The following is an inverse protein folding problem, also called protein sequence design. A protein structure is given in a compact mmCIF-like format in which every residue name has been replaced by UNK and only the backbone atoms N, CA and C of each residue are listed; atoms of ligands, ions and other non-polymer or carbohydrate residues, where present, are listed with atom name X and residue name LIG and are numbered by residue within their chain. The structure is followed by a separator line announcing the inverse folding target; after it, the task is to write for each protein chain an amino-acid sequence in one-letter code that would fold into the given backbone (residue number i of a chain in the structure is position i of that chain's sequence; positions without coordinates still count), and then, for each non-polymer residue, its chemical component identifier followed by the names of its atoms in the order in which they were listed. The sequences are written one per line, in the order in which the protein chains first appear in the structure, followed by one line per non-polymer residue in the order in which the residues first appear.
data_IF_021446907149
#
_entry.id   IF_021446907149
#
_cell.length_a   1.000
_cell.length_b   1.000
_cell.length_c   1.000
_cell.angle_alpha   90.00
_cell.angle_beta   90.00
_cell.angle_gamma   90.00
#
_symmetry.space_group_name_H-M   'P 1'
#
loop_
_entity.id
_entity.type
_entity.pdbx_description
1 polymer ?
#
# COMPACT_ATOMS: atom_id res chain seq x y z
N UNK A 1 -69.32 -49.46 -19.12
CA UNK A 1 -68.15 -48.54 -19.60
C UNK A 1 -67.93 -47.63 -18.49
N UNK A 2 -66.67 -47.25 -17.61
CA UNK A 2 -66.71 -46.33 -16.54
C UNK A 2 -66.25 -45.08 -16.90
N UNK A 3 -67.04 -43.94 -16.95
CA UNK A 3 -66.59 -42.39 -16.78
C UNK A 3 -65.29 -42.11 -16.28
N UNK A 4 -64.59 -41.59 -17.55
CA UNK A 4 -63.07 -40.56 -17.34
C UNK A 4 -63.13 -39.76 -16.28
N UNK A 5 -62.92 -39.33 -15.58
CA UNK A 5 -62.67 -38.61 -14.63
C UNK A 5 -61.89 -36.87 -14.81
N UNK A 6 -61.62 -35.97 -14.97
CA UNK A 6 -60.95 -34.49 -15.83
C UNK A 6 -59.71 -34.74 -14.49
N UNK A 7 -58.61 -34.15 -15.02
CA UNK A 7 -57.29 -34.18 -14.35
C UNK A 7 -57.76 -32.91 -13.27
N UNK A 8 -57.35 -32.71 -11.98
CA UNK A 8 -57.55 -31.68 -11.28
C UNK A 8 -56.15 -30.31 -11.14
N UNK A 9 -56.72 -29.43 -11.44
CA UNK A 9 -56.00 -28.24 -11.63
C UNK A 9 -54.34 -28.19 -11.04
N UNK A 10 -53.38 -27.93 -11.31
CA UNK A 10 -51.88 -27.56 -11.00
C UNK A 10 -52.25 -26.48 -9.91
N UNK A 11 -51.33 -26.12 -8.70
CA UNK A 11 -51.18 -25.38 -7.46
C UNK A 11 -50.65 -24.03 -8.51
N UNK A 12 -50.63 -22.97 -8.48
CA UNK A 12 -50.11 -22.14 -9.06
C UNK A 12 -48.46 -21.70 -8.16
N UNK A 13 -47.55 -21.98 -9.58
CA UNK A 13 -46.36 -22.01 -9.37
C UNK A 13 -45.75 -19.91 -8.19
N UNK A 14 -45.33 -20.46 -7.16
CA UNK A 14 -44.79 -19.90 -6.01
C UNK A 14 -43.83 -19.06 -7.01
N UNK A 15 -44.66 -17.34 -6.47
CA UNK A 15 -43.32 -16.17 -7.48
C UNK A 15 -41.92 -16.53 -7.26
N UNK A 16 -41.15 -16.54 -8.32
CA UNK A 16 -39.03 -16.41 -8.00
C UNK A 16 -38.91 -14.97 -6.99
N UNK A 17 -38.14 -15.99 -6.15
CA UNK A 17 -37.30 -15.08 -4.83
C UNK A 17 -36.67 -13.92 -5.96
N UNK A 18 -37.12 -12.75 -5.08
CA UNK A 18 -36.45 -11.54 -6.15
C UNK A 18 -34.77 -11.43 -5.46
N UNK A 19 -33.76 -11.85 -6.14
CA UNK A 19 -32.65 -11.78 -5.96
C UNK A 19 -31.87 -10.70 -4.94
N UNK A 20 -32.70 -9.29 -4.89
CA UNK A 20 -32.34 -8.09 -4.29
C UNK A 20 -32.50 -8.01 -3.03
N UNK A 21 -33.19 -9.17 -2.58
CA UNK A 21 -33.65 -9.06 -1.00
C UNK A 21 -32.54 -9.58 -0.28
N UNK A 22 -31.73 -10.95 -0.47
CA UNK A 22 -30.76 -11.58 -0.01
C UNK A 22 -29.53 -10.98 0.05
N UNK A 23 -28.84 -9.67 -0.94
CA UNK A 23 -28.05 -9.44 -1.16
C UNK A 23 -27.91 -7.88 -0.02
N UNK A 24 -29.28 -7.28 0.37
CA UNK A 24 -29.30 -6.57 1.21
C UNK A 24 -29.35 -6.95 2.13
N UNK A 25 -29.98 -8.36 2.35
CA UNK A 25 -29.86 -9.35 4.36
C UNK A 25 -28.87 -9.52 4.53
N UNK A 26 -27.89 -9.93 3.46
CA UNK A 26 -26.15 -10.22 4.19
C UNK A 26 -25.16 -8.84 4.39
N UNK A 27 -25.81 -7.90 3.65
CA UNK A 27 -24.84 -6.35 3.80
C UNK A 27 -25.52 -6.31 5.27
N UNK A 28 -26.83 -6.25 5.82
CA UNK A 28 -26.95 -6.13 7.19
C UNK A 28 -27.52 -6.97 8.35
N UNK A 29 -26.40 -7.91 8.09
CA UNK A 29 -26.09 -8.99 9.41
C UNK A 29 -25.20 -8.54 10.17
N UNK A 30 -26.58 -7.58 11.15
CA UNK A 30 -25.98 -6.94 13.22
C UNK A 30 -25.09 -8.20 13.47
N UNK A 31 -24.10 -7.60 14.34
CA UNK A 31 -23.41 -8.81 14.87
C UNK A 31 -24.34 -9.21 16.00
N UNK A 32 -24.41 -10.42 16.34
CA UNK A 32 -25.47 -10.94 17.57
C UNK A 32 -25.26 -10.08 18.40
N UNK A 33 -26.18 -9.69 19.63
CA UNK A 33 -26.08 -8.76 20.41
C UNK A 33 -25.16 -9.78 21.47
N UNK A 34 -23.95 -8.96 21.92
CA UNK A 34 -22.97 -8.96 23.13
C UNK A 34 -21.84 -8.59 22.39
N UNK A 35 -21.26 -8.91 21.14
CA UNK A 35 -19.95 -8.69 20.93
C UNK A 35 -19.18 -7.34 20.38
N UNK A 36 -18.18 -7.24 20.45
CA UNK A 36 -17.41 -5.31 20.25
C UNK A 36 -17.78 -5.20 18.68
N UNK A 37 -17.66 -4.14 18.52
CA UNK A 37 -18.22 -3.22 17.40
C UNK A 37 -17.00 -3.55 16.34
N UNK A 38 -17.10 -3.85 15.20
CA UNK A 38 -16.41 -3.82 13.77
C UNK A 38 -14.70 -3.29 13.85
N UNK A 39 -15.08 -2.24 13.79
CA UNK A 39 -13.95 -1.55 14.38
C UNK A 39 -12.85 -1.82 15.40
N UNK A 40 -13.72 -1.58 16.58
CA UNK A 40 -12.85 -2.48 17.90
C UNK A 40 -12.55 -3.60 17.60
N UNK A 41 -12.63 -4.76 17.37
CA UNK A 41 -11.97 -5.87 16.52
C UNK A 41 -10.69 -5.73 15.80
N UNK A 42 -10.97 -4.56 14.39
CA UNK A 42 -9.72 -3.93 13.82
C UNK A 42 -8.50 -3.16 14.61
N UNK A 43 -9.23 -2.10 15.09
CA UNK A 43 -8.08 -1.81 15.73
C UNK A 43 -7.29 -2.12 16.99
N UNK A 44 -8.06 -3.46 17.72
CA UNK A 44 -7.73 -4.57 18.92
C UNK A 44 -6.48 -5.44 17.96
N UNK A 45 -6.93 -5.74 16.78
CA UNK A 45 -5.77 -6.85 15.86
C UNK A 45 -5.21 -5.76 15.73
N UNK A 46 -5.05 -4.68 15.27
CA UNK A 46 -3.86 -3.59 14.64
C UNK A 46 -2.90 -3.47 15.86
N UNK A 47 -3.60 -2.92 17.24
CA UNK A 47 -2.70 -3.19 18.49
C UNK A 47 -1.88 -3.62 19.24
N UNK A 48 -2.70 -4.77 18.93
CA UNK A 48 -1.69 -6.19 19.42
C UNK A 48 -0.92 -6.65 18.66
N UNK A 49 -0.37 -6.18 16.98
CA UNK A 49 0.37 -6.78 16.60
C UNK A 49 1.30 -5.37 16.12
N UNK A 50 1.05 -4.00 16.12
CA UNK A 50 1.66 -2.92 16.37
C UNK A 50 2.60 -3.19 17.74
N UNK A 51 2.19 -3.48 18.86
CA UNK A 51 2.76 -3.56 20.66
C UNK A 51 3.51 -4.60 20.34
N UNK A 52 3.71 -5.99 19.36
CA UNK A 52 4.38 -6.91 19.40
C UNK A 52 5.88 -5.92 18.30
N UNK A 53 5.31 -5.30 17.20
CA UNK A 53 6.31 -4.87 16.50
C UNK A 53 7.10 -3.91 17.48
N UNK A 54 6.50 -2.93 18.12
CA UNK A 54 7.05 -2.08 18.94
C UNK A 54 7.92 -2.24 20.69
N UNK A 55 7.82 -3.84 20.54
CA UNK A 55 8.48 -4.53 21.84
C UNK A 55 9.62 -4.88 21.14
N UNK A 56 9.73 -5.74 19.78
CA UNK A 56 10.74 -6.35 18.95
C UNK A 56 11.77 -5.16 18.59
N UNK A 57 11.20 -3.96 18.19
CA UNK A 57 12.19 -2.68 18.12
C UNK A 57 12.62 -2.24 19.04
N UNK A 58 12.18 -2.60 20.56
CA UNK A 58 12.78 -2.24 21.84
C UNK A 58 13.51 -3.31 22.21
N UNK A 59 13.67 -3.99 21.97
CA UNK A 59 15.00 -5.21 22.05
C UNK A 59 15.58 -5.23 21.39
N UNK A 60 15.62 -4.59 19.75
CA UNK A 60 16.80 -4.47 18.91
C UNK A 60 17.43 -3.24 19.71
N UNK A 61 16.93 -2.27 20.16
CA UNK A 61 17.55 -1.04 20.40
C UNK A 61 18.75 -0.86 22.12
N UNK A 62 18.16 -2.15 22.16
CA UNK A 62 19.51 -2.36 23.60
C UNK A 62 20.55 -2.90 23.26
N UNK A 63 20.39 -3.74 21.98
CA UNK A 63 22.13 -4.41 21.67
C UNK A 63 22.37 -3.32 20.22
N UNK A 64 21.95 -2.45 19.73
CA UNK A 64 22.23 -1.85 18.78
C UNK A 64 23.68 -1.15 18.44
N UNK A 65 24.55 -1.32 17.90
CA UNK A 65 26.34 -0.46 18.13
C UNK A 65 25.84 0.96 17.79
N UNK A 66 26.78 1.60 18.00
CA UNK A 66 27.15 3.38 17.44
C UNK A 66 26.51 3.24 15.68
N UNK A 67 26.04 4.25 15.50
CA UNK A 67 25.59 4.02 14.32
C UNK A 67 25.52 5.64 13.76
N UNK A 68 25.68 5.96 12.41
CA UNK A 68 25.57 7.57 11.57
C UNK A 68 24.64 8.55 12.15
N UNK A 69 23.48 7.66 13.15
CA UNK A 69 22.01 8.19 13.45
C UNK A 69 22.17 8.37 15.13
N UNK A 70 22.98 8.08 15.92
CA UNK A 70 22.99 7.78 17.25
C UNK A 70 23.95 6.93 17.76
N UNK A 71 24.32 7.17 19.50
CA UNK A 71 25.52 5.98 20.02
C UNK A 71 24.85 4.91 20.14
N UNK A 72 25.82 4.08 21.09
CA UNK A 72 25.47 2.53 20.98
C UNK A 72 24.40 2.33 21.90
N UNK A 73 23.29 1.54 22.10
CA UNK A 73 22.05 1.28 22.67
C UNK A 73 21.46 2.59 22.75
N UNK A 74 20.54 3.37 21.28
CA UNK A 74 20.19 4.32 21.69
C UNK A 74 18.38 4.47 22.15
N UNK A 75 17.93 5.38 22.61
CA UNK A 75 16.47 5.25 23.18
C UNK A 75 15.76 4.70 22.08
N UNK A 76 14.57 4.18 22.62
CA UNK A 76 13.73 3.94 21.51
C UNK A 76 13.33 4.96 20.30
N UNK A 77 13.07 6.14 20.91
CA UNK A 77 12.71 6.76 20.14
C UNK A 77 13.69 7.45 19.34
N UNK A 78 15.00 7.26 19.53
CA UNK A 78 16.18 7.62 18.57
C UNK A 78 16.67 6.50 17.68
N UNK A 79 16.09 5.65 17.92
CA UNK A 79 16.28 3.88 17.46
C UNK A 79 14.74 4.09 16.34
N UNK A 80 13.88 4.25 16.60
CA UNK A 80 12.37 4.54 15.46
C UNK A 80 12.89 5.83 14.12
N UNK A 81 13.70 6.76 14.61
CA UNK A 81 14.49 7.58 13.88
C UNK A 81 15.36 7.20 13.10
N UNK A 82 15.91 6.19 13.00
CA UNK A 82 17.04 5.79 12.16
C UNK A 82 16.59 6.57 10.36
N UNK A 83 17.57 6.79 9.86
CA UNK A 83 17.21 6.51 8.31
C UNK A 83 16.46 7.47 7.47
N UNK A 84 15.60 7.53 6.70
CA UNK A 84 14.94 8.12 6.21
C UNK A 84 14.27 9.38 7.33
N UNK A 85 14.02 8.77 8.32
CA UNK A 85 13.49 9.99 9.70
C UNK A 85 14.23 11.37 9.78
N UNK A 86 15.47 11.58 9.40
CA UNK A 86 16.16 13.23 9.16
C UNK A 86 16.12 13.72 8.36
N UNK A 87 15.99 12.99 7.21
CA UNK A 87 15.25 14.00 5.95
C UNK A 87 14.13 14.92 5.82
N UNK A 88 13.22 13.75 6.70
CA UNK A 88 12.42 14.62 7.40
C UNK A 88 11.94 15.84 8.08
N UNK A 89 13.15 15.94 8.83
CA UNK A 89 13.20 16.88 9.79
C UNK A 89 13.86 18.00 9.18
N UNK A 90 15.03 17.57 8.40
CA UNK A 90 15.82 18.60 7.70
C UNK A 90 14.91 19.16 6.75
N UNK A 91 13.65 18.78 6.18
CA UNK A 91 12.58 19.92 5.73
C UNK A 91 12.01 20.55 6.52
N UNK A 92 12.04 20.61 7.71
CA UNK A 92 11.48 21.70 8.37
C UNK A 92 12.84 22.95 9.02
N UNK A 93 14.08 22.50 9.51
CA UNK A 93 14.89 23.24 9.56
C UNK A 93 15.42 23.43 8.27
N UNK A 94 15.83 23.03 7.67
CA UNK A 94 16.70 23.73 6.19
C UNK A 94 15.47 23.80 4.73
N UNK A 95 14.52 23.10 4.48
CA UNK A 95 13.56 23.52 3.64
C UNK A 95 14.21 22.69 2.13
N UNK A 96 13.85 23.05 1.47
CA UNK A 96 13.96 22.50 -0.20
C UNK A 96 15.26 23.41 -0.61
N UNK A 97 16.28 23.03 -1.29
CA UNK A 97 17.54 23.40 -1.68
C UNK A 97 17.13 23.97 -3.11
N UNK A 98 17.21 25.31 -3.18
CA UNK A 98 16.98 25.99 -4.53
C UNK A 98 18.14 25.65 -5.47
N UNK A 99 19.32 25.71 -4.95
CA UNK A 99 20.41 25.22 -5.47
C UNK A 99 20.42 23.51 -5.51
N UNK A 100 20.32 22.83 -6.55
CA UNK A 100 20.83 20.90 -6.35
C UNK A 100 22.23 20.62 -5.63
N UNK A 101 22.33 20.52 -4.69
CA UNK A 101 23.73 20.11 -4.07
C UNK A 101 24.28 19.15 -5.32
N UNK A 102 25.66 19.31 -5.70
CA UNK A 102 26.27 18.36 -6.26
C UNK A 102 27.94 17.89 -6.34
N UNK A 103 28.07 16.72 -6.45
CA UNK A 103 29.45 16.01 -6.31
C UNK A 103 30.46 17.02 -6.90
N UNK A 104 31.71 16.72 -6.59
CA UNK A 104 32.77 17.22 -7.74
C UNK A 104 32.79 16.67 -9.32
N UNK A 105 31.74 15.88 -9.18
CA UNK A 105 31.70 15.47 -10.53
C UNK A 105 30.45 15.91 -11.29
N UNK A 106 30.43 16.94 -10.81
CA UNK A 106 28.53 17.12 -11.00
C UNK A 106 27.02 16.58 -10.98
N UNK A 107 27.81 15.52 -10.43
CA UNK A 107 26.17 14.70 -10.31
C UNK A 107 25.90 15.52 -9.07
N UNK A 108 23.89 15.83 -9.05
CA UNK A 108 23.30 15.87 -7.89
C UNK A 108 23.46 14.67 -7.18
N UNK A 109 23.66 15.42 -5.18
CA UNK A 109 23.65 14.58 -4.61
C UNK A 109 22.26 14.24 -3.85
N UNK A 110 22.44 13.54 -3.04
CA UNK A 110 21.06 13.22 -2.33
C UNK A 110 20.37 14.74 -1.61
N UNK A 111 19.31 14.71 -1.60
CA UNK A 111 18.95 16.31 -0.81
C UNK A 111 17.04 15.92 -0.64
N UNK A 112 16.87 16.69 0.52
CA UNK A 112 15.49 16.88 0.51
C UNK A 112 13.92 17.07 -0.43
N UNK A 113 14.49 16.97 -1.83
CA UNK A 113 13.66 16.81 -3.03
C UNK A 113 12.73 15.48 -3.32
N UNK A 114 13.57 14.34 -2.71
CA UNK A 114 13.34 13.13 -2.52
C UNK A 114 12.26 12.82 -1.70
N UNK A 115 11.73 13.96 -0.79
CA UNK A 115 10.89 13.57 0.38
C UNK A 115 9.54 14.68 0.06
N UNK A 116 8.56 13.91 0.31
CA UNK A 116 7.32 15.04 0.15
C UNK A 116 6.62 15.59 1.15
N UNK A 117 6.09 16.57 0.90
CA UNK A 117 6.42 18.11 2.68
C UNK A 117 4.94 17.57 3.45
N UNK A 118 4.21 16.44 3.04
CA UNK A 118 2.81 16.55 3.88
C UNK A 118 3.26 15.61 5.07
N UNK A 119 3.80 14.69 5.67
CA UNK A 119 4.42 14.33 6.91
C UNK A 119 5.08 15.49 7.75
N UNK A 120 6.17 15.45 7.16
CA UNK A 120 6.59 16.85 8.08
C UNK A 120 6.05 18.04 8.55
N UNK A 121 5.18 18.21 7.29
CA UNK A 121 4.02 19.49 7.78
C UNK A 121 3.04 19.07 8.79
N UNK A 122 2.53 17.95 8.55
CA UNK A 122 1.36 16.59 9.70
C UNK A 122 2.19 16.88 11.31
N UNK A 123 3.51 16.87 11.35
CA UNK A 123 4.40 16.72 12.47
C UNK A 123 4.86 17.75 13.21
N UNK A 124 4.82 18.78 11.89
CA UNK A 124 4.88 19.64 12.61
C UNK A 124 3.81 20.63 13.89
N UNK A 125 2.45 20.35 12.47
CA UNK A 125 1.31 20.87 13.22
C UNK A 125 0.60 20.04 14.20
N UNK A 126 1.52 18.63 14.60
CA UNK A 126 1.13 17.89 16.06
C UNK A 126 2.18 18.76 16.83
N UNK A 127 3.32 18.99 16.63
CA UNK A 127 4.39 19.20 17.23
C UNK A 127 3.36 20.57 18.27
N UNK A 128 2.93 21.57 17.49
CA UNK A 128 2.72 22.86 17.89
C UNK A 128 1.33 22.47 18.36
N UNK A 129 0.47 21.75 18.54
CA UNK A 129 -0.98 21.90 19.22
C UNK A 129 -0.10 20.46 21.35
N UNK A 130 0.70 19.51 20.36
CA UNK A 130 1.02 18.94 21.53
C UNK A 130 2.11 19.10 22.48
N UNK A 131 3.38 19.63 21.89
CA UNK A 131 4.64 20.06 22.51
C UNK A 131 5.25 19.09 22.59
N UNK A 132 5.28 18.06 21.71
CA UNK A 132 6.00 16.69 21.65
C UNK A 132 7.05 17.43 20.33
N UNK A 133 8.79 16.96 20.75
CA UNK A 133 9.71 16.77 19.56
C UNK A 133 8.99 16.39 18.79
N UNK A 134 9.98 16.82 17.18
CA UNK A 134 9.53 16.46 15.82
C UNK A 134 8.98 14.82 15.45
N UNK A 135 10.53 14.04 15.94
CA UNK A 135 10.34 12.58 15.72
C UNK A 135 9.43 11.91 16.82
N UNK A 136 9.07 12.45 17.54
CA UNK A 136 7.68 11.94 18.67
C UNK A 136 5.87 12.29 17.58
N UNK A 137 6.10 13.61 17.02
CA UNK A 137 5.13 14.57 16.32
C UNK A 137 5.04 13.21 15.42
N UNK A 138 5.92 13.27 14.55
CA UNK A 138 6.15 12.43 13.09
C UNK A 138 5.57 10.53 13.07
N UNK A 139 6.19 10.08 14.39
CA UNK A 139 5.52 8.50 15.32
C UNK A 139 4.21 8.45 15.34
N UNK A 140 3.67 9.82 15.90
CA UNK A 140 2.15 10.05 16.41
C UNK A 140 1.30 9.96 15.21
N UNK A 141 1.85 10.49 13.89
CA UNK A 141 1.11 11.05 12.82
C UNK A 141 1.30 9.28 12.45
N UNK A 142 2.60 9.04 12.30
CA UNK A 142 2.50 7.56 11.54
C UNK A 142 1.26 6.73 12.18
N UNK A 143 1.47 6.47 13.42
CA UNK A 143 0.68 5.43 14.18
C UNK A 143 -0.42 5.87 13.79
N UNK A 144 -0.98 7.02 14.37
CA UNK A 144 -2.77 7.31 13.86
C UNK A 144 -3.26 7.12 12.33
N UNK A 145 -2.22 7.19 11.39
CA UNK A 145 -2.50 7.14 9.89
C UNK A 145 -1.93 5.34 9.70
N UNK A 146 -1.12 4.64 10.65
CA UNK A 146 -1.54 3.31 10.59
C UNK A 146 -2.49 2.92 11.35
N UNK A 147 -3.44 3.46 11.95
CA UNK A 147 -4.37 2.55 12.49
C UNK A 147 -5.97 3.02 11.58
N UNK A 148 -5.52 4.24 11.05
CA UNK A 148 -6.67 4.86 9.94
C UNK A 148 -6.06 3.72 8.57
N UNK A 149 -5.42 3.42 8.68
CA UNK A 149 -5.14 2.72 7.02
C UNK A 149 -5.79 1.00 7.89
N UNK A 150 -5.75 0.51 8.53
CA UNK A 150 -6.06 -1.00 8.78
C UNK A 150 -7.57 -0.74 8.55
N UNK A 151 -8.52 0.51 9.42
CA UNK A 151 -9.63 0.63 9.04
C UNK A 151 -10.21 0.71 8.21
N UNK A 152 -9.32 1.61 7.34
CA UNK A 152 -9.65 1.93 5.90
C UNK A 152 -9.47 0.55 4.75
N UNK A 153 -8.39 -0.21 4.92
CA UNK A 153 -8.49 -1.09 4.33
C UNK A 153 -9.64 -2.40 5.11
N UNK A 154 -9.88 -2.52 5.54
CA UNK A 154 -10.86 -3.56 5.96
C UNK A 154 -12.33 -2.86 5.98
N UNK A 155 -12.79 -1.56 5.99
CA UNK A 155 -13.93 -0.92 5.30
C UNK A 155 -14.13 -1.65 3.66
N UNK A 156 -13.14 -1.13 3.26
CA UNK A 156 -12.83 -1.29 1.45
C UNK A 156 -13.02 -2.50 1.22
N UNK A 157 -11.91 -3.79 1.57
CA UNK A 157 -11.88 -5.22 1.37
C UNK A 157 -12.72 -5.81 2.07
N UNK A 158 -13.22 -5.86 3.22
CA UNK A 158 -14.05 -6.72 4.26
C UNK A 158 -15.36 -7.27 3.69
N UNK A 159 -15.88 -6.74 2.63
CA UNK A 159 -17.66 -7.26 2.22
C UNK A 159 -16.93 -8.06 1.23
N UNK A 160 -16.00 -7.89 0.75
CA UNK A 160 -15.66 -8.83 -0.70
C UNK A 160 -14.73 -10.52 0.39
N UNK A 161 -14.00 -9.62 0.73
CA UNK A 161 -13.50 -10.87 1.49
C UNK A 161 -14.07 -11.09 2.54
N UNK A 162 -14.65 -11.19 3.35
CA UNK A 162 -15.51 -11.73 4.45
C UNK A 162 -14.87 -11.13 5.84
N UNK A 163 -15.58 -11.41 6.67
CA UNK A 163 -15.38 -10.64 8.31
C UNK A 163 -13.98 -10.78 8.69
N UNK A 164 -13.94 -12.09 9.07
CA UNK A 164 -12.47 -13.02 9.81
C UNK A 164 -11.17 -13.09 8.64
N UNK A 165 -11.88 -13.64 7.71
CA UNK A 165 -10.27 -13.22 6.48
C UNK A 165 -9.90 -11.92 6.70
N UNK A 166 -10.66 -10.81 6.41
CA UNK A 166 -9.97 -9.67 6.85
C UNK A 166 -9.15 -9.12 8.04
N UNK A 167 -9.90 -9.36 9.28
CA UNK A 167 -8.97 -9.78 10.71
C UNK A 167 -7.43 -10.38 10.52
N UNK A 168 -7.42 -11.42 9.62
CA UNK A 168 -6.73 -12.42 9.16
C UNK A 168 -5.57 -11.38 8.49
N UNK A 169 -6.35 -10.54 7.30
CA UNK A 169 -5.32 -9.78 6.54
C UNK A 169 -4.76 -8.42 7.29
N UNK A 170 -5.21 -8.12 8.19
CA UNK A 170 -5.00 -7.11 8.96
C UNK A 170 -3.96 -7.70 10.50
N UNK A 171 -4.20 -8.91 10.73
CA UNK A 171 -2.54 -9.37 11.54
C UNK A 171 -1.63 -9.67 10.38
N UNK A 172 -1.48 -10.11 9.40
CA UNK A 172 -0.94 -10.38 8.26
C UNK A 172 -0.05 -9.16 7.85
N UNK A 173 -0.56 -7.95 7.41
CA UNK A 173 0.17 -6.75 6.87
C UNK A 173 0.74 -6.11 8.54
N UNK A 174 0.51 -5.98 9.52
CA UNK A 174 0.52 -5.55 10.66
C UNK A 174 1.88 -6.46 11.26
N UNK A 175 2.06 -7.77 11.05
CA UNK A 175 2.98 -8.71 11.43
C UNK A 175 3.95 -9.25 10.38
N UNK A 176 3.98 -8.24 9.03
CA UNK A 176 4.72 -8.23 7.99
C UNK A 176 6.56 -7.86 8.36
N UNK A 177 7.46 -8.52 7.74
CA UNK A 177 8.60 -8.05 8.43
C UNK A 177 8.88 -6.57 8.28
N UNK A 178 8.71 -5.68 7.30
CA UNK A 178 8.92 -4.17 7.64
C UNK A 178 7.79 -3.73 8.14
N UNK A 179 6.78 -4.29 8.96
CA UNK A 179 5.76 -4.07 10.10
C UNK A 179 6.50 -2.52 10.71
N UNK A 180 7.51 -2.74 11.18
CA UNK A 180 8.24 -1.07 12.25
C UNK A 180 7.86 -0.32 11.08
N UNK A 181 8.12 -0.34 10.13
CA UNK A 181 8.17 1.22 9.55
C UNK A 181 6.24 1.43 9.20
N UNK A 182 5.57 1.11 9.64
CA UNK A 182 4.34 1.56 9.66
C UNK A 182 4.17 2.42 10.97
N UNK A 183 5.13 2.68 12.20
CA UNK A 183 5.10 2.96 13.37
C UNK A 183 6.23 3.82 13.44
N UNK A 184 7.05 3.98 12.36
CA UNK A 184 8.43 4.94 12.71
C UNK A 184 7.72 6.21 12.06
N UNK A 185 8.72 7.63 12.18
CA UNK A 185 8.28 8.60 11.63
C UNK A 185 8.87 8.79 10.37
N UNK A 186 7.62 7.56 9.47
CA UNK A 186 7.76 7.87 8.05
C UNK A 186 6.34 7.84 7.17
N UNK A 187 6.79 7.95 6.24
CA UNK A 187 5.61 8.80 5.42
C UNK A 187 4.53 7.36 4.68
N UNK A 188 5.21 5.82 5.00
CA UNK A 188 4.62 4.86 4.40
C UNK A 188 2.76 5.05 4.78
N UNK A 189 2.87 4.80 6.28
CA UNK A 189 1.57 4.30 7.08
C UNK A 189 1.05 5.61 6.55
N UNK A 190 0.69 6.96 6.15
CA UNK A 190 0.41 7.89 5.69
C UNK A 190 -0.16 7.55 4.21
N UNK A 191 0.65 7.09 3.48
CA UNK A 191 0.64 7.10 2.06
C UNK A 191 -0.58 5.58 2.13
N UNK A 192 -0.28 4.68 2.73
CA UNK A 192 -1.24 3.74 2.88
C UNK A 192 -2.72 4.20 3.40
N UNK A 193 -2.79 4.84 4.18
CA UNK A 193 -4.32 5.41 4.61
C UNK A 193 -4.70 5.78 3.85
N UNK A 194 -4.43 6.95 3.16
CA UNK A 194 -4.82 8.08 1.93
C UNK A 194 -4.89 7.06 0.69
N UNK A 195 -4.46 6.43 0.35
CA UNK A 195 -4.07 5.40 -0.95
C UNK A 195 -5.39 4.41 -0.44
N UNK A 196 -5.64 3.68 0.71
CA UNK A 196 -7.23 3.06 0.87
C UNK A 196 -8.11 3.56 0.89
N UNK A 197 -8.04 5.04 1.36
CA UNK A 197 -9.32 5.77 1.59
C UNK A 197 -9.43 6.22 0.07
N UNK A 198 -8.67 6.69 -0.55
CA UNK A 198 -8.92 7.00 -2.28
C UNK A 198 -9.79 6.05 -3.07
N UNK A 199 -8.97 4.99 -2.91
CA UNK A 199 -9.37 3.62 -3.37
C UNK A 199 -10.77 3.18 -3.19
N UNK A 200 -10.84 2.91 -1.77
CA UNK A 200 -11.86 2.76 -1.34
C UNK A 200 -13.15 3.47 -1.89
N UNK A 201 -12.85 4.82 -1.69
CA UNK A 201 -13.82 5.85 -2.06
C UNK A 201 -14.33 5.67 -3.84
N UNK A 202 -13.34 5.61 -4.82
CA UNK A 202 -13.44 5.56 -6.24
C UNK A 202 -14.35 4.01 -6.14
N UNK A 203 -14.23 2.65 -5.46
CA UNK A 203 -14.50 1.74 -5.09
C UNK A 203 -15.75 1.46 -4.97
N UNK A 204 -16.58 2.68 -4.29
CA UNK A 204 -17.69 3.23 -4.11
C UNK A 204 -18.44 3.96 -4.85
N UNK A 205 -17.64 4.35 -5.59
CA UNK A 205 -18.22 5.58 -6.97
C UNK A 205 -18.73 7.10 -6.63
N UNK A 206 -17.97 7.62 -5.33
CA UNK A 206 -17.36 8.78 -4.58
C UNK A 206 -16.40 9.18 -5.19
N UNK A 207 -16.26 9.16 -6.75
CA UNK A 207 -14.81 10.09 -7.47
C UNK A 207 -14.98 11.51 -6.89
N UNK A 208 -15.68 12.37 -6.71
CA UNK A 208 -15.30 13.84 -5.87
C UNK A 208 -15.02 14.22 -4.75
N UNK A 209 -15.39 13.30 -3.80
CA UNK A 209 -14.40 12.81 -2.39
C UNK A 209 -13.17 11.92 -2.32
N UNK A 210 -12.83 11.19 -3.29
CA UNK A 210 -11.62 10.30 -3.68
C UNK A 210 -10.39 11.36 -4.09
N UNK A 211 -10.50 12.51 -4.90
CA UNK A 211 -9.92 13.24 -5.28
C UNK A 211 -8.89 14.09 -4.78
N UNK A 212 -9.77 15.07 -3.32
CA UNK A 212 -8.39 15.63 -2.52
C UNK A 212 -7.67 14.82 -1.91
N UNK A 213 -8.22 13.39 -1.43
CA UNK A 213 -7.27 12.53 -1.30
C UNK A 213 -6.30 11.33 -1.50
N UNK A 214 -6.82 11.20 -2.95
CA UNK A 214 -5.70 10.82 -4.00
C UNK A 214 -4.49 12.40 -3.94
N UNK A 215 -4.70 13.44 -3.92
CA UNK A 215 -3.86 14.32 -3.96
C UNK A 215 -2.84 14.38 -3.04
N UNK A 216 -4.03 14.30 -2.04
CA UNK A 216 -2.99 14.28 -0.46
C UNK A 216 -1.81 13.15 -0.26
N UNK A 217 -2.45 11.71 -0.78
CA UNK A 217 -1.81 10.83 -1.31
C UNK A 217 -0.21 11.01 -1.97
N UNK A 218 -0.73 12.22 -3.44
CA UNK A 218 0.58 12.32 -3.67
C UNK A 218 1.97 13.06 -3.09
N UNK A 219 1.30 14.02 -2.45
CA UNK A 219 2.03 15.07 -1.62
C UNK A 219 2.41 14.02 -0.11
N UNK A 220 2.35 12.63 0.30
CA UNK A 220 2.82 11.81 1.14
C UNK A 220 3.80 11.29 1.05
N UNK A 221 4.06 10.45 -0.47
CA UNK A 221 4.93 9.43 -1.50
C UNK A 221 4.95 9.56 -2.89
N UNK A 222 5.73 9.26 -3.79
CA UNK A 222 5.83 8.75 -4.41
C UNK A 222 4.87 7.98 -5.44
N UNK A 223 3.27 7.99 -4.88
CA UNK A 223 2.63 7.08 -4.97
C UNK A 223 1.96 7.82 -6.01
N UNK A 224 2.03 8.86 -6.56
CA UNK A 224 0.61 9.34 -7.51
C UNK A 224 0.98 8.54 -8.96
N UNK A 225 1.43 8.55 -9.19
CA UNK A 225 2.09 7.73 -10.89
C UNK A 225 1.09 6.59 -10.96
N UNK A 226 1.63 5.65 -9.60
CA UNK A 226 1.14 4.36 -9.79
C UNK A 226 -0.45 4.54 -9.57
N UNK A 227 -0.86 5.12 -9.01
CA UNK A 227 -1.97 5.42 -8.23
C UNK A 227 -2.96 6.22 -9.70
N UNK A 228 -2.65 6.91 -10.18
CA UNK A 228 -3.28 7.58 -11.58
C UNK A 228 -3.10 6.71 -12.61
N UNK A 229 -2.04 5.53 -13.18
CA UNK A 229 -2.30 4.37 -13.71
C UNK A 229 -2.95 3.70 -12.99
N UNK A 230 -3.19 2.62 -11.90
CA UNK A 230 -4.42 2.06 -11.40
C UNK A 230 -5.64 2.50 -11.98
N UNK A 231 -5.96 3.42 -11.75
CA UNK A 231 -7.35 4.31 -12.03
C UNK A 231 -7.62 4.22 -13.42
N UNK A 232 -6.62 5.12 -14.53
CA UNK A 232 -6.55 4.59 -15.84
C UNK A 232 -6.96 3.20 -16.64
N UNK A 233 -6.36 2.48 -16.24
CA UNK A 233 -6.37 1.13 -16.44
C UNK A 233 -7.49 0.60 -16.19
N UNK A 234 -8.50 0.66 -15.00
CA UNK A 234 -9.46 0.56 -14.59
C UNK A 234 -10.12 1.41 -15.18
N UNK A 235 -10.11 2.28 -16.05
CA UNK A 235 -11.18 3.26 -16.60
C UNK A 235 -10.91 2.81 -18.26
N UNK A 236 -9.90 2.50 -18.37
CA UNK A 236 -9.85 1.93 -19.52
C UNK A 236 -10.22 0.75 -19.63
N UNK A 237 -10.78 -0.04 -18.76
CA UNK A 237 -11.12 -1.75 -18.82
C UNK A 237 -12.48 -1.56 -19.07
N UNK A 238 -13.00 -0.69 -18.27
CA UNK A 238 -14.59 -0.27 -17.95
C UNK A 238 -15.10 0.72 -19.58
N UNK A 239 -13.86 1.18 -20.33
CA UNK A 239 -14.85 1.57 -21.32
C UNK A 239 -14.76 0.83 -22.50
N UNK A 240 -13.67 0.06 -22.25
CA UNK A 240 -13.57 -1.26 -23.49
C UNK A 240 -14.75 -2.54 -23.14
N UNK A 241 -14.86 -2.82 -21.74
CA UNK A 241 -15.86 -3.72 -21.67
C UNK A 241 -17.83 -2.50 -21.93
N UNK A 242 -17.85 -1.33 -21.88
CA UNK A 242 -18.76 -0.52 -22.34
C UNK A 242 -19.26 -0.87 -24.02
N UNK A 243 -17.48 -0.81 -24.53
CA UNK A 243 -17.65 -0.84 -26.17
C UNK A 243 -17.78 -2.14 -26.54
N UNK A 244 -18.21 -3.33 -26.01
CA UNK A 244 -17.85 -4.76 -26.28
C UNK A 244 -16.50 -5.35 -26.96
N UNK A 245 -15.72 -4.77 -26.63
CA UNK A 245 -13.99 -4.62 -27.32
C UNK A 245 -13.45 -6.47 -26.15
N UNK A 246 -14.37 -6.30 -25.23
CA UNK A 246 -14.01 -7.41 -24.01
C UNK A 246 -14.68 -8.55 -24.22
N UNK A 247 -14.29 -9.51 -24.62
CA UNK A 247 -15.01 -11.04 -24.76
C UNK A 247 -15.59 -11.27 -22.96
N UNK A 248 -16.81 -11.99 -22.63
CA UNK A 248 -18.01 -11.78 -21.47
C UNK A 248 -16.85 -13.06 -20.98
N UNK A 249 -15.78 -13.64 -21.31
CA UNK A 249 -15.07 -15.10 -20.61
C UNK A 249 -13.62 -14.11 -20.06
N UNK A 250 -13.35 -13.19 -20.37
CA UNK A 250 -12.17 -12.16 -19.48
C UNK A 250 -13.17 -10.81 -18.98
N UNK A 251 -14.01 -11.18 -19.05
CA UNK A 251 -14.79 -10.32 -18.36
C UNK A 251 -15.07 -10.90 -17.05
N UNK A 252 -15.38 -11.74 -17.28
CA UNK A 252 -15.79 -12.82 -15.83
C UNK A 252 -14.25 -13.23 -14.94
N UNK A 253 -13.37 -12.81 -16.01
CA UNK A 253 -12.45 -12.73 -15.04
C UNK A 253 -12.20 -11.61 -13.50
N UNK A 254 -13.27 -10.88 -13.59
CA UNK A 254 -12.87 -9.82 -12.90
C UNK A 254 -14.58 -9.92 -12.06
N UNK A 255 -14.81 -10.65 -11.31
CA UNK A 255 -16.17 -11.45 -10.82
C UNK A 255 -16.64 -10.14 -10.10
N UNK A 256 -18.17 -9.84 -9.83
CA UNK A 256 -18.83 -8.73 -9.17
C UNK A 256 -18.55 -7.56 -9.51
N UNK A 257 -17.81 -6.79 -9.90
CA UNK A 257 -17.93 -5.51 -10.72
C UNK A 257 -19.16 -5.32 -11.65
N UNK A 258 -19.97 -4.51 -10.97
CA UNK A 258 -21.21 -3.84 -11.58
C UNK A 258 -20.42 -2.78 -12.66
N UNK A 259 -20.81 -2.64 -13.77
CA UNK A 259 -19.96 -2.26 -15.24
C UNK A 259 -20.83 -0.46 -14.46
N UNK A 260 -19.33 0.49 -14.53
CA UNK A 260 -19.92 1.81 -14.60
C UNK A 260 -21.02 2.74 -15.75
N UNK A 261 -21.50 3.18 -15.36
CA UNK A 261 -22.70 4.28 -16.06
C UNK A 261 -21.63 5.14 -16.88
N UNK A 262 -22.05 5.45 -18.00
CA UNK A 262 -21.45 6.82 -18.76
C UNK A 262 -20.75 7.83 -17.89
N UNK A 263 -21.85 8.38 -16.85
CA UNK A 263 -21.49 9.56 -16.28
C UNK A 263 -20.12 8.69 -14.75
N UNK A 264 -20.72 7.71 -14.71
CA UNK A 264 -19.23 6.94 -13.64
C UNK A 264 -18.13 7.07 -14.38
N UNK A 265 -17.87 6.52 -15.35
CA UNK A 265 -16.37 7.18 -16.12
C UNK A 265 -16.25 7.33 -16.79
N UNK A 266 -16.94 8.98 -17.37
CA UNK A 266 -16.52 10.27 -16.75
C UNK A 266 -15.83 10.72 -15.76
N UNK A 267 -16.37 10.54 -14.27
CA UNK A 267 -16.01 10.86 -12.94
C UNK A 267 -14.58 10.04 -12.76
N UNK A 268 -14.46 8.66 -12.89
CA UNK A 268 -13.45 7.84 -12.74
C UNK A 268 -12.13 8.67 -13.70
N UNK A 269 -12.32 8.80 -15.02
CA UNK A 269 -11.75 9.63 -16.22
C UNK A 269 -11.63 10.96 -15.42
N UNK A 270 -12.39 11.66 -14.77
CA UNK A 270 -11.85 12.88 -14.02
C UNK A 270 -11.05 12.67 -12.65
N UNK A 271 -10.76 11.89 -11.91
CA UNK A 271 -10.11 11.40 -10.63
C UNK A 271 -8.77 10.68 -11.37
N UNK A 272 -8.49 10.04 -12.50
CA UNK A 272 -7.64 9.73 -13.23
C UNK A 272 -6.38 10.98 -13.57
N UNK A 273 -7.58 11.84 -14.38
CA UNK A 273 -6.38 13.08 -14.47
C UNK A 273 -6.36 14.28 -13.18
N UNK A 274 -6.64 14.06 -12.37
CA UNK A 274 -6.77 14.84 -11.30
C UNK A 274 -5.52 14.36 -10.24
N UNK A 275 -5.68 13.08 -10.15
CA UNK A 275 -4.27 12.40 -9.44
C UNK A 275 -3.28 11.82 -10.54
N UNK A 276 -3.15 12.37 -11.77
CA UNK A 276 -1.94 12.56 -13.01
C UNK A 276 -1.65 13.46 -12.57
N UNK A 277 -2.29 14.64 -12.87
CA UNK A 277 -2.11 15.91 -12.23
C UNK A 277 -1.58 16.78 -10.71
N UNK A 278 -1.78 16.06 -9.72
CA UNK A 278 -1.40 16.11 -8.46
C UNK A 278 0.04 15.07 -8.60
N UNK A 279 0.00 13.81 -9.02
CA UNK A 279 1.39 13.19 -9.10
C UNK A 279 2.33 14.31 -9.74
N UNK A 280 2.23 15.30 -10.36
CA UNK A 280 3.16 16.17 -11.39
C UNK A 280 3.04 17.08 -10.45
N UNK A 281 2.43 17.72 -9.64
CA UNK A 281 2.67 19.32 -8.48
C UNK A 281 4.07 19.00 -7.79
N UNK A 282 4.51 17.93 -7.15
CA UNK A 282 5.53 17.57 -6.68
C UNK A 282 6.80 18.07 -7.80
N UNK A 283 7.38 17.10 -8.77
CA UNK A 283 8.15 17.58 -9.83
C UNK A 283 8.45 19.20 -10.52
N UNK A 284 6.60 19.44 -10.28
CA UNK A 284 6.68 20.84 -10.82
C UNK A 284 7.24 21.84 -9.78
N UNK A 285 7.14 21.41 -8.64
CA UNK A 285 7.60 22.70 -7.12
C UNK A 285 8.78 22.78 -7.60
N UNK A 286 9.69 21.68 -7.44
CA UNK A 286 10.54 20.79 -7.50
C UNK A 286 11.78 21.96 -8.51
N UNK A 287 10.96 22.01 -10.11
CA UNK A 287 11.24 22.93 -11.17
C UNK A 287 11.12 24.18 -10.88
N UNK A 288 9.91 24.72 -10.16
CA UNK A 288 9.72 26.22 -9.97
C UNK A 288 10.88 26.51 -9.16
N UNK A 289 11.37 26.09 -8.18
CA UNK A 289 11.86 26.39 -7.47
C UNK A 289 13.37 26.17 -8.02
N UNK A 290 14.04 25.32 -8.34
CA UNK A 290 15.69 25.10 -8.73
C UNK A 290 16.03 25.69 -10.39
N UNK A 291 14.78 26.03 -10.95
CA UNK A 291 15.16 26.45 -12.26
C UNK A 291 15.12 25.38 -13.40
N UNK A 292 15.36 24.09 -12.36
CA UNK A 292 16.17 22.97 -13.50
C UNK A 292 14.50 21.75 -13.66
N UNK A 293 14.26 21.52 -15.25
CA UNK A 293 13.14 20.52 -15.05
C UNK A 293 13.17 19.34 -14.95
N UNK A 294 14.45 18.92 -14.83
CA UNK A 294 14.75 17.70 -13.95
C UNK A 294 15.27 17.10 -12.49
N UNK A 295 14.99 18.11 -12.13
CA UNK A 295 15.67 18.61 -10.64
C UNK A 295 14.99 17.55 -9.56
N UNK A 296 13.90 16.69 -9.60
CA UNK A 296 13.38 15.93 -8.71
C UNK A 296 13.61 14.67 -9.29
N UNK A 297 13.67 14.18 -10.97
CA UNK A 297 14.25 13.27 -11.05
C UNK A 297 16.08 12.67 -10.93
N UNK A 298 16.42 13.76 -11.04
CA UNK A 298 18.36 13.93 -10.64
C UNK A 298 18.35 13.42 -9.29
N UNK A 299 17.30 13.94 -8.59
CA UNK A 299 17.30 13.77 -6.92
C UNK A 299 17.61 12.42 -6.71
N UNK A 300 15.81 11.88 -7.02
CA UNK A 300 15.82 10.53 -6.98
C UNK A 300 16.79 9.61 -7.65
N UNK A 301 17.49 9.46 -8.42
CA UNK A 301 18.60 9.02 -9.42
C UNK A 301 19.61 9.37 -8.44
N UNK A 302 19.90 10.04 -7.72
CA UNK A 302 21.45 10.23 -6.30
C UNK A 302 21.34 9.11 -5.57
N UNK A 303 20.10 8.51 -5.24
CA UNK A 303 20.14 7.41 -4.40
C UNK A 303 20.26 6.54 -4.86
N UNK A 304 20.10 5.79 -6.29
CA UNK A 304 21.26 4.92 -6.61
C UNK A 304 21.85 4.79 -7.60
N UNK A 305 22.91 5.72 -7.55
CA UNK A 305 23.93 6.24 -8.09
C UNK A 305 24.20 5.80 -9.88
N UNK A 306 23.01 5.46 -10.48
CA UNK A 306 22.87 5.33 -12.03
C UNK A 306 21.51 6.33 -12.49
N UNK A 307 21.50 6.60 -13.75
CA UNK A 307 20.65 6.90 -14.46
C UNK A 307 19.23 6.20 -14.28
N UNK A 308 17.93 6.81 -14.87
CA UNK A 308 17.14 6.09 -14.62
C UNK A 308 16.45 5.21 -15.89
N UNK A 309 16.65 3.84 -16.14
CA UNK A 309 16.52 2.97 -16.94
C UNK A 309 16.07 2.10 -16.11
N UNK A 310 14.35 2.03 -16.87
CA UNK A 310 13.18 1.29 -16.87
C UNK A 310 13.45 -0.36 -16.86
N UNK A 311 13.05 -1.10 -15.84
CA UNK A 311 13.18 -2.13 -15.90
C UNK A 311 14.66 -3.04 -15.66
N UNK A 312 15.86 -2.72 -15.80
CA UNK A 312 17.35 -2.62 -16.02
C UNK A 312 17.21 -3.25 -14.50
N UNK A 313 17.05 -2.25 -13.22
CA UNK A 313 17.83 -2.69 -12.06
C UNK A 313 17.32 -3.70 -11.50
N UNK A 314 15.62 -4.40 -12.01
CA UNK A 314 15.73 -5.78 -11.58
C UNK A 314 16.63 -6.75 -12.32
N UNK A 315 16.76 -7.19 -13.24
CA UNK A 315 17.95 -7.62 -13.87
C UNK A 315 19.21 -7.53 -13.13
N UNK A 316 20.13 -6.63 -12.97
CA UNK A 316 21.09 -6.08 -12.57
C UNK A 316 21.03 -6.79 -11.09
N UNK A 317 20.20 -6.36 -10.24
CA UNK A 317 19.98 -6.25 -8.80
C UNK A 317 19.38 -7.59 -8.69
N UNK A 318 19.12 -8.93 -9.24
CA UNK A 318 18.93 -10.09 -8.96
C UNK A 318 19.78 -10.68 -9.19
N UNK A 319 21.23 -10.59 -9.91
CA UNK A 319 22.75 -10.88 -9.90
C UNK A 319 23.15 -10.33 -8.43
N UNK A 320 22.86 -9.22 -8.06
CA UNK A 320 23.23 -8.78 -6.55
C UNK A 320 22.87 -9.99 -5.55
N UNK A 321 21.68 -9.95 -5.70
CA UNK A 321 20.87 -10.93 -4.67
C UNK A 321 21.35 -12.21 -4.45
N UNK A 322 21.78 -13.27 -5.69
CA UNK A 322 22.05 -14.41 -5.45
C UNK A 322 23.03 -14.58 -6.62
N UNK A 323 23.81 -13.80 -6.82
CA UNK A 323 24.96 -14.69 -7.73
C UNK A 323 24.23 -14.12 -9.36
N UNK A 324 25.48 -13.70 -10.10
CA UNK A 324 24.95 -13.83 -11.74
C UNK A 324 24.20 -14.69 -12.48
N UNK A 325 24.46 -15.98 -12.03
CA UNK A 325 23.76 -17.17 -12.48
C UNK A 325 22.74 -17.58 -11.95
N UNK A 326 22.29 -16.97 -10.84
CA UNK A 326 21.00 -17.46 -10.13
C UNK A 326 20.23 -16.00 -10.37
N UNK A 327 20.62 -15.03 -10.60
CA UNK A 327 19.93 -14.02 -10.90
C UNK A 327 18.44 -13.88 -11.63
N UNK A 328 18.74 -14.35 -13.00
CA UNK A 328 17.89 -14.03 -13.87
C UNK A 328 16.63 -15.13 -13.28
N UNK A 329 16.72 -16.29 -12.47
CA UNK A 329 16.20 -17.42 -12.01
C UNK A 329 15.29 -16.95 -11.08
N UNK A 330 16.19 -16.00 -9.99
CA UNK A 330 15.12 -15.26 -9.17
C UNK A 330 14.27 -14.05 -9.69
N UNK A 331 14.50 -13.41 -10.72
CA UNK A 331 13.92 -12.32 -11.37
C UNK A 331 12.80 -13.39 -12.12
N UNK A 332 12.41 -14.34 -12.67
CA UNK A 332 11.77 -15.47 -13.25
C UNK A 332 10.48 -15.69 -12.07
N UNK A 333 10.95 -16.31 -10.80
CA UNK A 333 10.22 -15.85 -10.11
C UNK A 333 9.70 -15.60 -9.33
N UNK A 334 10.11 -13.91 -8.96
CA UNK A 334 9.59 -12.92 -8.83
C UNK A 334 8.38 -12.72 -9.60
N UNK A 335 8.54 -12.36 -11.05
CA UNK A 335 7.73 -12.18 -12.06
C UNK A 335 6.08 -13.27 -12.01
N UNK A 336 6.90 -14.44 -11.53
CA UNK A 336 6.07 -15.50 -11.87
C UNK A 336 5.07 -15.78 -10.39
N UNK A 337 5.63 -15.12 -9.59
CA UNK A 337 5.08 -14.89 -7.99
C UNK A 337 3.81 -13.58 -8.20
N UNK A 338 4.42 -13.07 -9.12
CA UNK A 338 3.49 -11.34 -9.12
C UNK A 338 2.30 -11.98 -10.36
N UNK A 339 2.43 -12.62 -11.07
CA UNK A 339 1.96 -12.64 -12.30
C UNK A 339 0.84 -13.88 -11.53
N UNK A 340 0.96 -15.00 -11.08
CA UNK A 340 0.09 -15.94 -10.11
C UNK A 340 -0.89 -15.42 -9.08
N UNK A 341 -0.62 -14.28 -8.55
CA UNK A 341 -0.91 -13.25 -6.95
C UNK A 341 -1.89 -12.39 -8.19
N UNK A 342 -1.73 -12.03 -8.98
CA UNK A 342 -2.88 -11.16 -10.53
C UNK A 342 -3.94 -11.95 -10.86
N UNK A 343 -3.16 -13.28 -11.48
CA UNK A 343 -4.52 -14.31 -11.76
C UNK A 343 -4.89 -15.13 -10.84
N UNK A 344 -4.71 -14.41 -9.61
CA UNK A 344 -5.64 -15.48 -8.75
C UNK A 344 -7.15 -15.07 -8.42
N UNK A 345 -7.97 -15.82 -8.18
CA UNK A 345 -9.45 -15.57 -7.49
C UNK A 345 -9.61 -15.26 -6.53
N UNK A 346 -8.68 -15.33 -5.82
CA UNK A 346 -8.86 -14.42 -4.22
C UNK A 346 -8.37 -12.91 -4.80
N UNK A 347 -7.51 -12.40 -5.04
CA UNK A 347 -6.93 -10.94 -5.67
C UNK A 347 -8.21 -10.73 -6.41
N UNK A 348 -8.70 -11.21 -7.46
CA UNK A 348 -9.35 -10.73 -8.40
C UNK A 348 -11.05 -10.41 -7.87
N UNK A 349 -11.53 -11.70 -6.90
CA UNK A 349 -12.69 -11.24 -6.56
C UNK A 349 -12.98 -10.06 -5.27
N UNK A 350 -11.81 -9.54 -4.91
CA UNK A 350 -11.51 -8.21 -4.15
C UNK A 350 -11.84 -6.98 -5.24
N UNK A 351 -12.15 -6.99 -6.25
CA UNK A 351 -13.13 -6.08 -7.52
C UNK A 351 -11.93 -5.08 -7.83
N UNK A 352 -12.19 -4.67 -9.10
CA UNK A 352 -10.97 -3.86 -10.09
C UNK A 352 -10.40 -3.03 -9.32
N UNK A 353 -11.06 -1.82 -8.75
CA UNK A 353 -10.08 -1.15 -7.72
C UNK A 353 -9.17 -1.74 -7.48
N UNK A 354 -8.85 -2.62 -5.92
CA UNK A 354 -7.79 -3.53 -6.25
C UNK A 354 -7.13 -4.76 -6.89
N UNK A 355 -7.69 -5.29 -7.79
CA UNK A 355 -7.06 -5.42 -8.94
C UNK A 355 -5.89 -4.43 -9.26
N UNK A 356 -6.83 -3.71 -10.14
CA UNK A 356 -5.74 -2.71 -10.63
C UNK A 356 -4.81 -1.87 -10.14
N UNK A 357 -5.28 -1.41 -8.72
CA UNK A 357 -3.92 -0.95 -7.67
C UNK A 357 -2.70 -1.95 -7.96
N UNK A 358 -3.16 -3.33 -7.46
CA UNK A 358 -2.19 -4.44 -7.54
C UNK A 358 -1.37 -4.35 -8.68
N UNK A 359 -1.82 -4.51 -9.81
CA UNK A 359 -1.20 -4.70 -11.34
C UNK A 359 -0.83 -3.27 -11.68
N UNK A 360 -1.08 -2.08 -11.66
CA UNK A 360 -0.45 -1.33 -11.28
C UNK A 360 0.99 -0.69 -10.62
N UNK A 361 0.98 -0.94 -9.53
CA UNK A 361 1.62 -0.94 -8.85
C UNK A 361 2.92 -1.95 -9.18
N UNK A 362 2.62 -2.94 -9.07
CA UNK A 362 3.68 -3.85 -9.55
C UNK A 362 4.39 -3.82 -10.88
N UNK A 363 3.84 -3.09 -11.99
CA UNK A 363 4.19 -2.33 -13.11
C UNK A 363 5.47 -1.17 -12.89
N UNK A 364 4.41 -0.03 -11.76
CA UNK A 364 5.78 1.08 -10.93
C UNK A 364 6.72 0.45 -10.69
N UNK A 365 6.56 -0.83 -9.71
CA UNK A 365 8.10 -1.29 -9.20
C UNK A 365 9.01 -1.49 -9.69
N UNK A 366 8.36 -2.34 -10.99
CA UNK A 366 9.54 -2.92 -11.89
C UNK A 366 10.09 -2.31 -12.91
N UNK A 367 9.29 -0.85 -12.99
CA UNK A 367 9.61 0.09 -14.52
C UNK A 367 10.25 1.50 -13.66
N UNK A 368 10.99 1.59 -12.45
CA UNK A 368 11.26 2.84 -12.37
C UNK A 368 11.70 2.37 -10.08
N UNK A 369 11.64 0.84 -9.95
CA UNK A 369 12.73 0.87 -8.93
C UNK A 369 13.72 0.04 -9.15
N UNK A 370 14.92 0.51 -8.02
CA UNK A 370 15.82 -0.45 -7.46
C UNK A 370 15.81 -1.69 -6.61
N UNK A 371 15.55 -2.39 -6.96
CA UNK A 371 15.41 -3.54 -5.98
C UNK A 371 16.40 -4.23 -5.02
N UNK A 372 17.16 -3.09 -4.44
CA UNK A 372 17.79 -3.31 -2.75
C UNK A 372 17.09 -3.72 -1.78
N UNK A 373 17.77 -3.67 -0.76
CA UNK A 373 16.98 -3.82 0.46
C UNK A 373 15.44 -3.73 1.23
N UNK A 374 15.56 -2.14 0.65
CA UNK A 374 14.29 -1.31 0.92
C UNK A 374 13.06 -2.13 -0.03
N UNK A 375 13.12 -2.73 -1.07
CA UNK A 375 11.97 -3.43 -2.03
C UNK A 375 11.13 -3.84 -0.69
N UNK A 376 11.44 -4.87 0.66
CA UNK A 376 10.16 -5.15 1.31
C UNK A 376 9.28 -3.80 1.72
N UNK A 377 10.18 -2.67 2.43
CA UNK A 377 8.87 -1.97 2.81
C UNK A 377 8.12 -1.07 1.41
N UNK A 378 8.85 -1.16 0.59
CA UNK A 378 8.02 -0.52 -0.51
C UNK A 378 6.97 -1.98 -1.14
N UNK A 379 6.59 -3.14 -0.67
CA UNK A 379 5.75 -3.71 -1.12
C UNK A 379 4.66 -3.60 -0.14
N UNK A 380 4.28 -2.61 0.76
CA UNK A 380 3.17 -2.26 1.83
C UNK A 380 2.13 -1.78 1.30
N UNK A 381 2.15 -0.93 0.09
CA UNK A 381 1.35 -0.44 -0.81
C UNK A 381 0.38 -1.11 -1.39
N UNK A 382 1.15 -2.51 -1.78
CA UNK A 382 0.31 -4.12 -2.26
C UNK A 382 -0.49 -4.62 -0.90
N UNK A 383 -0.42 -4.11 0.22
CA UNK A 383 -1.12 -4.62 1.14
C UNK A 383 -2.62 -5.07 1.19
N UNK A 384 -3.57 -4.14 0.43
CA UNK A 384 -4.60 -5.08 -0.36
C UNK A 384 -4.40 -6.59 -1.19
N UNK A 385 -3.53 -7.30 -1.64
CA UNK A 385 -3.10 -8.75 -1.82
C UNK A 385 -3.21 -9.29 -0.39
N UNK A 386 -2.31 -8.25 0.94
CA UNK A 386 -3.05 -9.07 1.66
C UNK A 386 -4.66 -10.29 2.52
N UNK A 387 -5.21 -9.39 1.70
CA UNK A 387 -6.63 -9.68 2.23
C UNK A 387 -7.14 -10.79 0.99
N UNK A 388 -6.24 -11.42 0.31
CA UNK A 388 -6.07 -12.73 -0.90
C UNK A 388 -5.96 -13.91 0.15
N UNK A 389 -4.68 -13.52 0.93
CA UNK A 389 -3.99 -14.86 1.30
C UNK A 389 -4.63 -15.78 1.87
N UNK A 390 -5.63 -15.33 2.93
CA UNK A 390 -6.23 -15.98 4.04
C UNK A 390 -7.31 -17.29 3.05
N UNK A 391 -7.75 -16.62 1.77
CA UNK A 391 -8.72 -17.47 1.19
C UNK A 391 -7.14 -18.42 0.03
N UNK A 392 -5.97 -17.85 -0.22
CA UNK A 392 -5.52 -18.88 -0.29
C UNK A 392 -4.51 -20.12 0.57
N UNK A 393 -4.50 -19.66 1.97
CA UNK A 393 -3.80 -20.54 2.82
C UNK A 393 -5.32 -21.00 3.63
N UNK A 394 -5.63 -22.53 3.28
CA UNK A 394 -6.25 -23.12 4.06
C UNK A 394 -6.12 -23.42 5.28
N UNK A 395 -7.34 -23.31 6.53
CA UNK A 395 -7.24 -23.86 7.74
C UNK A 395 -5.91 -22.35 8.48
N UNK A 396 -6.54 -23.27 10.01
CA UNK A 396 -6.13 -22.30 10.98
C UNK A 396 -4.07 -22.48 11.17
N UNK A 397 -3.42 -23.46 11.15
CA UNK A 397 -2.51 -23.62 11.35
C UNK A 397 -1.53 -23.00 10.13
N UNK A 398 -2.06 -23.07 8.81
CA UNK A 398 -1.30 -22.62 8.06
C UNK A 398 -1.19 -21.10 8.14
N UNK A 399 -2.65 -20.77 8.32
CA UNK A 399 -2.21 -18.75 8.56
C UNK A 399 -1.71 -18.40 9.87
N UNK A 400 -1.58 -19.37 11.04
CA UNK A 400 -0.59 -19.42 11.88
C UNK A 400 0.72 -19.27 11.54
N UNK A 401 1.03 -20.32 10.56
CA UNK A 401 2.51 -20.36 10.21
C UNK A 401 3.07 -18.85 9.49
N UNK A 402 1.60 -18.53 8.89
CA UNK A 402 2.22 -17.01 7.87
C UNK A 402 2.52 -15.87 8.93
N UNK A 403 2.02 -15.93 10.06
CA UNK A 403 1.98 -15.07 11.08
C UNK A 403 2.94 -14.84 11.96
N UNK A 404 3.37 -16.02 11.98
CA UNK A 404 4.87 -16.35 12.52
C UNK A 404 5.87 -16.61 11.68
N UNK A 405 6.07 -16.67 10.60
CA UNK A 405 6.51 -16.30 9.52
C UNK A 405 7.19 -14.62 9.30
N UNK A 406 6.14 -13.73 9.40
CA UNK A 406 6.01 -12.37 9.27
C UNK A 406 6.64 -11.74 10.82
N UNK A 407 6.51 -12.51 12.10
CA UNK A 407 7.13 -12.19 13.34
C UNK A 407 8.63 -12.42 12.84
N UNK A 408 9.14 -13.87 12.53
CA UNK A 408 10.54 -14.16 12.85
C UNK A 408 11.31 -13.16 11.37
N UNK A 409 10.37 -12.58 10.37
CA UNK A 409 11.13 -11.92 9.09
C UNK A 409 11.23 -10.05 10.19
N UNK A 410 10.39 -9.90 10.93
CA UNK A 410 10.33 -8.77 11.50
C UNK A 410 11.88 -9.02 12.63
N UNK A 411 11.63 -10.14 13.14
CA UNK A 411 12.72 -10.18 13.74
C UNK A 411 14.34 -10.07 13.06
N UNK A 412 14.45 -10.61 11.54
CA UNK A 412 15.30 -11.04 10.74
C UNK A 412 15.54 -9.51 10.40
N UNK A 413 14.36 -8.63 9.74
CA UNK A 413 14.54 -6.91 9.51
C UNK A 413 15.03 -6.34 10.21
N UNK A 414 14.33 -6.00 11.48
CA UNK A 414 15.01 -5.32 12.56
C UNK A 414 16.64 -5.48 12.81
N UNK A 415 17.53 -6.85 13.40
CA UNK A 415 18.17 -7.14 13.27
C UNK A 415 19.13 -6.59 12.13
N UNK A 416 19.09 -7.29 11.18
CA UNK A 416 19.80 -7.20 10.09
C UNK A 416 19.71 -5.76 8.85
N UNK A 417 18.69 -5.36 8.55
CA UNK A 417 18.06 -4.34 7.88
C UNK A 417 18.37 -3.04 9.05
N UNK A 418 17.61 -2.70 9.87
CA UNK A 418 17.49 -1.92 10.61
C UNK A 418 18.93 -1.35 11.40
N UNK A 419 19.16 -2.76 12.02
CA UNK A 419 20.65 -2.60 13.29
C UNK A 419 21.84 -2.48 12.38
N UNK A 420 21.93 -3.69 11.54
CA UNK A 420 23.39 -3.49 11.31
C UNK A 420 23.46 -3.29 10.28
N UNK A 421 22.32 -2.95 9.39
CA UNK A 421 22.43 -1.98 8.01
C UNK A 421 22.82 -0.45 8.32
N UNK A 422 22.80 0.06 9.36
CA UNK A 422 23.00 1.30 9.30
C UNK A 422 23.82 1.67 10.25
N UNK A 423 24.80 0.64 10.83
CA UNK A 423 26.02 0.37 10.97
C UNK A 423 27.58 0.32 9.81
N UNK A 424 26.69 -0.48 8.81
CA UNK A 424 27.55 -0.52 7.99
C UNK A 424 27.30 0.00 6.23
N UNK A 425 26.08 0.91 6.26
CA UNK A 425 25.30 1.59 5.14
C UNK A 425 25.20 0.70 4.19
N UNK A 426 24.88 -0.75 4.12
CA UNK A 426 25.07 -1.51 3.72
C UNK A 426 23.47 -2.07 2.83
N UNK A 427 22.85 -2.44 3.79
CA UNK A 427 21.29 -2.64 3.57
C UNK A 427 20.43 -1.65 3.90
N UNK A 428 19.97 -0.63 3.09
CA UNK A 428 18.95 0.27 3.37
C UNK A 428 17.32 -0.36 3.69
N UNK A 429 16.50 -0.03 4.63
CA UNK A 429 15.42 -0.47 5.47
C UNK A 429 14.32 0.01 3.66
#
# INVERSE_FOLDING_TARGET
MPASTPPSPNPPSAPAADPRGDEDARASASPGPGGPPRAVRVLGVWAACTLLTLVLARLGAQDTPATPWGGSAPSWLEHMAFWDAGWYERILTEGYPSVLPAGADGAVQQNTWAFMPLLPLLAAASSSVTGLPFYASAALVSLTASAAAALGLDRWLAPRAGARQSLWAVALVWSSPCALILQTPYAEALGLALTAAALGLAHRRRFLIAAPIAALACLSRPIGVPLAAALGLWWAWELACARGRVPDAVRALLPGARPLTARQRLGLLGLTAWTGAAALVWPAAAWAVTGRMDAYTATETAWRGEHLAPFQPWLTRSGWWVGEHLGPVLLAAVLALAALGLASRALRSLGPAAWFWCAGYVIYLLAFFDPTTSVFRLLLPLAPAAWALPALVRGRRGRAALLLGGVVGQLVWISWVWDLGSVAIRWVP
#
